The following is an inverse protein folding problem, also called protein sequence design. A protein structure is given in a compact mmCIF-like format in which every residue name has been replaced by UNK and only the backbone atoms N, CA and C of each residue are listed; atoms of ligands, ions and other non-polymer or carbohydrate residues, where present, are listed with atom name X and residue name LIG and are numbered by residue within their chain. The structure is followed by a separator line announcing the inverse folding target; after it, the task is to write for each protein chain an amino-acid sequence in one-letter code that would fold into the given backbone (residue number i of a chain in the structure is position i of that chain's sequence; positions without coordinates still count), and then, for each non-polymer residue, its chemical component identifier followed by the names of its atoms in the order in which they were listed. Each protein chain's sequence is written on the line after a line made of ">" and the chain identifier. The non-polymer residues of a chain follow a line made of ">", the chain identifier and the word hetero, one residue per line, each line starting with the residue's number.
data_IF_490025763161
#
_entry.id   IF_490025763161
#
_cell.length_a   1.000
_cell.length_b   1.000
_cell.length_c   1.000
_cell.angle_alpha   90.00
_cell.angle_beta   90.00
_cell.angle_gamma   90.00
#
_symmetry.space_group_name_H-M   'P 1'
#
loop_
_entity.id
_entity.type
_entity.pdbx_description
1 polymer ?
#
# COMPACT_ATOMS: atom_id res chain seq x y z
N UNK A 1 42.36 -9.49 99.52
CA UNK A 1 41.27 -10.40 98.18
C UNK A 1 42.04 -10.50 97.30
N UNK A 2 43.04 -9.14 96.74
CA UNK A 2 43.72 -9.14 95.68
C UNK A 2 44.58 -10.09 95.12
N UNK A 3 44.69 -11.65 95.15
CA UNK A 3 45.60 -11.96 95.29
C UNK A 3 45.44 -12.79 93.22
N UNK A 4 46.26 -12.62 92.38
CA UNK A 4 45.83 -13.04 91.49
C UNK A 4 47.19 -14.53 91.21
N UNK A 5 46.30 -15.64 91.04
CA UNK A 5 46.74 -17.12 91.22
C UNK A 5 47.66 -16.72 89.57
N UNK A 6 47.63 -16.07 88.62
CA UNK A 6 48.55 -16.19 87.31
C UNK A 6 49.86 -15.47 87.92
N UNK A 7 50.14 -15.07 88.60
CA UNK A 7 51.57 -14.36 89.28
C UNK A 7 52.44 -15.51 89.79
N UNK A 8 51.61 -17.16 89.83
CA UNK A 8 52.83 -18.02 90.79
C UNK A 8 53.93 -18.42 89.84
N UNK A 9 54.88 -18.35 90.05
CA UNK A 9 55.95 -18.70 89.08
C UNK A 9 56.11 -20.15 89.25
N UNK A 10 57.30 -20.91 88.33
CA UNK A 10 56.74 -22.65 88.81
C UNK A 10 57.84 -22.86 89.71
N UNK A 11 58.63 -21.55 90.19
CA UNK A 11 59.83 -22.04 91.22
C UNK A 11 58.93 -21.48 92.15
N UNK A 12 58.07 -20.92 92.72
CA UNK A 12 57.44 -19.99 94.17
C UNK A 12 56.79 -21.22 94.18
N UNK A 13 56.06 -22.28 93.05
CA UNK A 13 55.07 -23.21 93.22
C UNK A 13 55.81 -24.72 93.58
N UNK A 14 57.21 -24.96 93.19
CA UNK A 14 57.72 -26.14 93.33
C UNK A 14 58.43 -25.86 95.20
N UNK A 15 58.21 -24.39 95.57
CA UNK A 15 59.03 -24.11 97.14
C UNK A 15 57.53 -24.37 98.03
N UNK A 16 56.71 -23.90 97.46
CA UNK A 16 55.51 -23.91 98.48
C UNK A 16 54.83 -25.80 97.86
N UNK A 17 55.34 -26.60 96.79
CA UNK A 17 54.72 -28.00 96.81
C UNK A 17 55.81 -28.73 98.32
N UNK A 18 56.86 -28.03 97.57
CA UNK A 18 57.96 -29.53 99.03
C UNK A 18 57.30 -28.64 100.53
N UNK A 19 56.91 -27.14 100.85
CA UNK A 19 56.71 -26.91 101.97
C UNK A 19 55.55 -27.90 102.46
N UNK A 20 54.87 -27.59 101.51
CA UNK A 20 53.38 -28.65 101.59
C UNK A 20 53.57 -30.05 101.75
N UNK A 21 54.38 -30.95 101.29
CA UNK A 21 54.89 -32.26 101.57
C UNK A 21 55.26 -31.94 102.99
N UNK A 22 56.75 -31.58 103.05
CA UNK A 22 57.01 -31.94 104.39
C UNK A 22 56.19 -31.05 105.69
N UNK A 23 55.05 -30.76 105.29
CA UNK A 23 54.17 -30.26 106.58
C UNK A 23 52.99 -30.75 106.29
N UNK A 24 52.59 -31.60 105.64
CA UNK A 24 51.37 -32.43 105.28
C UNK A 24 50.68 -32.31 106.29
N UNK A 25 50.64 -33.06 107.61
CA UNK A 25 49.82 -32.89 108.97
C UNK A 25 49.54 -31.73 109.02
N UNK A 26 49.92 -30.40 109.05
CA UNK A 26 49.66 -29.43 109.24
C UNK A 26 48.56 -28.85 108.58
N UNK A 27 48.67 -28.87 107.27
CA UNK A 27 47.79 -28.55 106.19
C UNK A 27 46.52 -28.84 105.98
N UNK A 28 46.34 -30.17 106.81
CA UNK A 28 44.84 -30.84 107.25
C UNK A 28 43.46 -29.75 107.54
N UNK A 29 42.62 -30.14 106.83
CA UNK A 29 41.59 -28.68 107.55
C UNK A 29 41.11 -29.48 108.74
N UNK A 30 41.13 -30.56 109.29
CA UNK A 30 40.92 -30.75 110.65
C UNK A 30 42.07 -30.30 111.74
N UNK A 31 43.09 -30.50 111.71
CA UNK A 31 44.19 -30.03 112.38
C UNK A 31 44.54 -29.00 112.43
N UNK A 32 44.45 -27.90 111.14
CA UNK A 32 45.17 -26.42 110.94
C UNK A 32 43.52 -25.65 111.58
N UNK A 33 42.06 -26.02 111.68
CA UNK A 33 41.16 -25.32 112.51
C UNK A 33 41.16 -25.59 114.21
N UNK A 34 42.24 -26.79 114.23
CA UNK A 34 42.31 -27.31 115.71
C UNK A 34 43.27 -26.20 116.32
N UNK A 35 44.08 -25.76 115.40
CA UNK A 35 45.23 -24.87 115.97
C UNK A 35 44.54 -23.60 115.96
N UNK A 36 44.01 -23.04 114.81
CA UNK A 36 43.27 -21.43 115.03
C UNK A 36 41.59 -21.42 113.80
N UNK A 37 40.74 -21.29 114.34
CA UNK A 37 39.60 -20.47 113.23
C UNK A 37 40.25 -19.87 112.30
N UNK A 38 40.81 -19.36 112.07
CA UNK A 38 41.33 -18.41 111.03
C UNK A 38 42.13 -18.66 110.23
N UNK A 39 43.15 -19.65 110.63
CA UNK A 39 44.12 -20.53 110.03
C UNK A 39 43.84 -21.67 108.70
N UNK A 40 43.11 -22.23 109.32
CA UNK A 40 41.99 -23.66 108.66
C UNK A 40 41.44 -22.70 107.05
N UNK A 41 41.15 -21.77 106.80
CA UNK A 41 40.42 -21.08 105.55
C UNK A 41 41.78 -20.41 104.81
N UNK A 42 42.83 -20.41 105.36
CA UNK A 42 44.16 -19.98 104.64
C UNK A 42 44.57 -21.20 104.07
N UNK A 43 44.82 -22.44 105.07
CA UNK A 43 45.71 -23.70 104.43
C UNK A 43 44.95 -24.05 103.09
N UNK A 44 43.35 -24.35 103.11
CA UNK A 44 42.87 -24.36 102.18
C UNK A 44 42.96 -23.59 100.78
N UNK A 45 43.22 -22.17 101.14
CA UNK A 45 43.67 -21.17 100.25
C UNK A 45 44.43 -21.62 99.37
N UNK A 46 45.87 -21.74 100.26
CA UNK A 46 47.45 -22.14 99.89
C UNK A 46 47.03 -23.36 99.02
N UNK A 47 46.43 -24.69 99.52
CA UNK A 47 46.31 -25.61 98.51
C UNK A 47 45.22 -25.50 97.50
N UNK A 48 44.39 -24.72 97.25
CA UNK A 48 43.39 -24.47 96.49
C UNK A 48 44.21 -23.61 95.35
N UNK A 49 45.20 -22.43 95.50
CA UNK A 49 46.08 -21.99 94.79
C UNK A 49 46.94 -22.80 93.97
N UNK A 50 47.96 -23.44 94.55
CA UNK A 50 49.12 -24.30 94.07
C UNK A 50 47.78 -25.67 92.95
N UNK A 51 46.82 -26.18 93.11
CA UNK A 51 46.56 -26.85 92.23
C UNK A 51 45.57 -26.07 91.30
N UNK A 52 44.93 -24.74 91.58
CA UNK A 52 44.32 -23.87 90.39
C UNK A 52 45.83 -23.34 89.59
N UNK A 53 46.81 -23.09 89.75
CA UNK A 53 48.13 -22.67 89.54
C UNK A 53 48.59 -24.20 88.67
N UNK A 54 48.65 -25.23 89.29
CA UNK A 54 49.16 -26.60 88.01
C UNK A 54 47.72 -26.97 86.83
N UNK A 55 46.27 -26.21 86.65
CA UNK A 55 45.86 -26.28 86.26
C UNK A 55 45.89 -25.27 85.35
N UNK A 56 45.78 -24.03 85.71
CA UNK A 56 46.32 -22.80 84.86
C UNK A 56 47.45 -23.47 83.57
N UNK A 57 48.75 -23.68 84.01
CA UNK A 57 49.62 -24.01 83.39
C UNK A 57 49.54 -25.12 82.26
N UNK A 58 48.23 -26.00 82.66
CA UNK A 58 47.67 -26.49 81.38
C UNK A 58 47.29 -25.94 80.56
N UNK A 59 46.49 -25.34 81.19
CA UNK A 59 45.09 -24.05 80.29
C UNK A 59 45.56 -23.16 79.31
N UNK A 60 47.15 -22.55 80.52
CA UNK A 60 47.41 -21.54 79.25
C UNK A 60 47.82 -21.67 78.47
N UNK A 61 48.49 -23.30 77.49
CA UNK A 61 48.87 -22.81 75.56
C UNK A 61 47.31 -23.26 75.05
N UNK A 62 46.56 -23.60 75.83
CA UNK A 62 45.23 -24.05 75.38
C UNK A 62 44.24 -22.62 74.75
N UNK A 63 44.23 -22.16 75.92
CA UNK A 63 43.88 -20.62 75.77
C UNK A 63 44.67 -19.65 74.85
N UNK A 64 45.95 -19.60 74.85
CA UNK A 64 46.57 -18.75 73.63
C UNK A 64 46.01 -19.95 72.38
N UNK A 65 45.98 -20.84 72.14
CA UNK A 65 46.05 -21.31 70.50
C UNK A 65 44.49 -20.99 70.68
N UNK A 66 44.01 -21.55 71.70
CA UNK A 66 42.36 -20.94 71.10
C UNK A 66 42.28 -19.59 70.73
N UNK A 67 42.79 -18.58 71.42
CA UNK A 67 42.89 -17.16 70.95
C UNK A 67 43.53 -17.13 69.21
N UNK A 68 44.38 -17.45 69.34
CA UNK A 68 45.21 -17.82 67.46
C UNK A 68 43.96 -18.10 66.97
N UNK A 69 43.41 -19.00 66.96
CA UNK A 69 42.28 -19.93 65.71
C UNK A 69 41.31 -18.56 66.07
N UNK A 70 40.54 -18.28 66.96
CA UNK A 70 39.31 -17.38 67.29
C UNK A 70 39.86 -16.36 65.96
N UNK A 71 41.29 -15.46 66.56
CA UNK A 71 41.85 -14.31 65.76
C UNK A 71 41.81 -14.89 64.15
N UNK A 72 42.41 -15.99 63.91
CA UNK A 72 42.30 -16.75 62.33
C UNK A 72 41.05 -16.77 61.71
N UNK A 73 40.09 -16.88 62.43
CA UNK A 73 38.84 -16.98 62.17
C UNK A 73 38.17 -16.14 61.91
N UNK A 74 38.32 -15.23 63.07
CA UNK A 74 37.36 -14.01 62.72
C UNK A 74 38.37 -13.18 61.85
N UNK A 75 39.35 -13.47 61.40
CA UNK A 75 40.30 -12.54 60.33
C UNK A 75 40.06 -13.05 58.80
N UNK A 76 39.67 -14.80 59.10
CA UNK A 76 38.95 -15.72 57.47
C UNK A 76 37.19 -14.77 57.56
N UNK A 77 36.77 -14.29 58.55
CA UNK A 77 34.99 -13.76 58.07
C UNK A 77 35.21 -12.96 57.94
N UNK A 78 36.16 -11.87 58.73
CA UNK A 78 36.11 -10.63 57.89
C UNK A 78 36.64 -10.29 56.38
N UNK A 79 37.57 -11.10 55.70
CA UNK A 79 38.09 -11.58 54.31
C UNK A 79 36.50 -12.16 53.69
N UNK A 80 35.83 -13.38 54.02
CA UNK A 80 34.75 -13.37 53.54
C UNK A 80 33.74 -12.89 53.59
N UNK A 81 33.21 -11.29 54.68
CA UNK A 81 32.47 -10.75 54.49
C UNK A 81 32.81 -9.39 53.25
N UNK A 82 33.94 -9.17 53.14
CA UNK A 82 34.36 -8.22 51.77
C UNK A 82 34.06 -8.72 50.73
N UNK A 83 34.49 -9.75 51.00
CA UNK A 83 34.68 -10.50 49.01
C UNK A 83 33.20 -10.50 48.79
N UNK A 84 32.19 -11.09 50.04
CA UNK A 84 30.61 -10.96 49.78
C UNK A 84 30.01 -9.55 49.38
N UNK A 85 30.24 -8.90 50.34
CA UNK A 85 30.17 -7.35 49.53
C UNK A 85 30.40 -6.68 48.62
N UNK A 86 31.37 -7.45 48.12
CA UNK A 86 32.51 -6.85 46.59
C UNK A 86 31.62 -7.64 45.22
N UNK A 87 31.33 -9.10 45.50
CA UNK A 87 30.09 -10.07 44.61
C UNK A 87 28.49 -9.49 44.63
N UNK A 88 28.00 -9.00 45.97
CA UNK A 88 26.69 -8.00 46.03
C UNK A 88 26.90 -7.21 45.06
N UNK A 89 27.83 -6.38 44.91
CA UNK A 89 27.90 -4.82 44.29
C UNK A 89 28.51 -5.60 42.81
N UNK A 90 29.05 -6.32 42.19
CA UNK A 90 29.35 -6.36 40.84
C UNK A 90 27.56 -6.95 40.32
N UNK A 91 27.06 -8.10 40.92
CA UNK A 91 25.97 -8.70 40.73
C UNK A 91 25.02 -7.54 40.89
N UNK A 92 24.71 -6.74 41.61
CA UNK A 92 23.91 -5.19 41.15
C UNK A 92 24.33 -4.75 40.27
N UNK A 93 25.40 -4.06 39.62
CA UNK A 93 26.04 -4.12 38.35
C UNK A 93 25.74 -4.83 37.75
N UNK A 94 25.96 -6.15 37.23
CA UNK A 94 25.30 -7.16 36.31
C UNK A 94 24.12 -6.54 36.18
N UNK A 95 23.14 -6.58 36.74
CA UNK A 95 21.82 -6.87 36.68
C UNK A 95 21.22 -5.43 36.13
N UNK A 96 21.83 -4.27 36.65
CA UNK A 96 22.19 -3.10 35.71
C UNK A 96 22.12 -2.76 34.62
N UNK A 97 23.33 -3.51 34.09
CA UNK A 97 23.85 -3.39 32.64
C UNK A 97 22.63 -4.58 31.92
N UNK A 98 22.38 -5.51 32.34
CA UNK A 98 21.53 -6.33 31.75
C UNK A 98 19.72 -5.60 31.25
N UNK A 99 19.64 -4.90 32.25
CA UNK A 99 18.49 -4.33 32.18
C UNK A 99 18.55 -2.89 30.99
N UNK A 100 19.97 -2.35 31.09
CA UNK A 100 20.11 -1.23 30.25
C UNK A 100 20.25 -1.85 28.52
N UNK A 101 20.85 -3.14 28.50
CA UNK A 101 21.16 -3.98 27.46
C UNK A 101 19.59 -4.53 26.90
N UNK A 102 18.98 -4.64 27.72
CA UNK A 102 17.24 -4.92 27.62
C UNK A 102 16.49 -3.91 27.23
N UNK A 103 16.96 -2.76 27.44
CA UNK A 103 16.35 -1.52 26.50
C UNK A 103 17.19 -1.08 25.53
N UNK A 104 18.26 -0.67 25.27
CA UNK A 104 18.90 -0.82 23.78
C UNK A 104 18.57 -1.33 23.04
N UNK A 105 18.42 -2.50 23.41
CA UNK A 105 18.12 -3.83 22.03
C UNK A 105 16.76 -3.18 21.88
N UNK A 106 15.68 -3.13 22.66
CA UNK A 106 14.09 -3.16 22.08
C UNK A 106 14.23 -1.93 21.52
N UNK A 107 15.08 -1.06 21.85
CA UNK A 107 15.12 0.55 21.10
C UNK A 107 16.00 0.39 19.75
N UNK A 108 16.94 -0.12 19.23
CA UNK A 108 17.34 -0.73 18.56
C UNK A 108 16.51 -1.51 17.30
N UNK A 109 16.04 -2.65 18.22
CA UNK A 109 14.52 -3.60 16.93
C UNK A 109 13.75 -2.45 16.50
N UNK A 110 12.86 -1.50 17.26
CA UNK A 110 12.05 -0.72 17.05
C UNK A 110 12.33 0.28 15.84
N UNK A 111 13.80 0.43 16.40
CA UNK A 111 14.30 1.77 15.27
C UNK A 111 14.58 1.00 14.07
N UNK A 112 15.07 -0.30 13.86
CA UNK A 112 15.48 -1.26 12.84
C UNK A 112 14.15 -1.39 11.95
N UNK A 113 12.29 -1.43 12.38
CA UNK A 113 11.36 -2.13 11.71
C UNK A 113 10.83 -0.91 11.28
N UNK A 114 11.27 0.36 12.04
CA UNK A 114 10.77 2.03 11.79
C UNK A 114 11.44 2.51 10.18
N UNK A 115 12.69 1.75 10.34
CA UNK A 115 13.55 1.97 9.00
C UNK A 115 13.34 1.28 8.00
N UNK A 116 13.13 0.21 8.15
CA UNK A 116 12.27 -1.33 7.14
C UNK A 116 11.28 -0.55 6.39
N UNK A 117 10.01 -0.19 7.69
CA UNK A 117 8.97 0.48 6.99
C UNK A 117 9.37 1.39 5.86
N UNK A 118 9.84 2.17 6.22
CA UNK A 118 10.39 3.41 5.62
C UNK A 118 11.14 3.09 4.26
N UNK A 119 12.41 2.56 4.14
CA UNK A 119 12.84 1.97 3.32
C UNK A 119 11.74 0.73 2.37
N UNK A 120 10.73 0.05 2.25
CA UNK A 120 9.69 -0.75 1.83
C UNK A 120 8.96 0.43 1.05
N UNK A 121 8.70 1.89 1.64
CA UNK A 121 7.74 2.79 1.04
C UNK A 121 8.36 3.50 -0.01
N UNK A 122 10.07 3.88 0.29
CA UNK A 122 10.43 4.78 -0.58
C UNK A 122 11.27 3.58 -1.34
N UNK A 123 11.14 2.32 -2.02
CA UNK A 123 11.57 1.77 -2.91
C UNK A 123 9.81 1.64 -3.66
N UNK A 124 8.82 1.68 -2.85
CA UNK A 124 7.80 1.60 -3.77
C UNK A 124 7.64 2.78 -4.06
N UNK A 125 7.66 3.84 -3.71
CA UNK A 125 7.49 5.52 -4.04
C UNK A 125 8.64 5.41 -5.26
N UNK A 126 9.66 5.21 -5.32
CA UNK A 126 10.94 4.93 -6.75
C UNK A 126 10.44 4.48 -7.53
N UNK A 127 9.55 2.88 -7.31
CA UNK A 127 9.35 2.19 -8.62
C UNK A 127 8.07 3.33 -9.24
N UNK A 128 6.99 3.85 -8.48
CA UNK A 128 5.75 4.76 -8.93
C UNK A 128 6.54 5.86 -9.79
N UNK A 129 7.52 6.27 -9.11
CA UNK A 129 8.33 7.46 -9.69
C UNK A 129 9.05 7.09 -11.36
N UNK A 130 9.16 6.10 -11.29
CA UNK A 130 10.38 5.36 -12.42
C UNK A 130 9.23 4.91 -13.69
N UNK A 131 7.90 4.69 -13.13
CA UNK A 131 6.99 4.08 -14.19
C UNK A 131 5.76 5.41 -14.57
N UNK A 132 5.91 6.89 -13.59
CA UNK A 132 5.45 7.85 -13.91
C UNK A 132 6.14 8.71 -14.56
N UNK A 133 7.78 8.49 -15.04
CA UNK A 133 8.10 9.16 -15.27
C UNK A 133 8.42 8.28 -16.70
N UNK A 134 8.83 7.73 -16.89
CA UNK A 134 7.63 6.36 -18.53
C UNK A 134 6.85 6.91 -19.07
N UNK A 135 5.20 7.15 -18.22
CA UNK A 135 4.28 7.91 -18.53
C UNK A 135 4.36 9.10 -19.54
N UNK A 136 4.97 9.69 -18.31
CA UNK A 136 4.83 11.11 -18.47
C UNK A 136 6.06 11.53 -19.87
N UNK A 137 7.32 10.53 -20.22
CA UNK A 137 7.45 10.87 -21.52
C UNK A 137 6.37 10.19 -22.71
N UNK A 138 5.67 9.07 -22.61
CA UNK A 138 4.59 8.67 -23.07
C UNK A 138 3.28 9.52 -23.69
N UNK A 139 3.01 10.83 -22.20
CA UNK A 139 2.02 11.50 -22.32
C UNK A 139 2.73 13.01 -23.56
N UNK A 140 3.96 12.90 -22.97
CA UNK A 140 4.64 14.26 -23.67
C UNK A 140 4.83 13.70 -25.23
N UNK A 141 5.24 12.78 -25.87
CA UNK A 141 5.23 12.17 -27.09
C UNK A 141 3.52 12.26 -27.55
N UNK A 142 2.89 12.06 -27.05
CA UNK A 142 1.96 11.57 -27.75
C UNK A 142 1.17 12.79 -27.81
N UNK A 143 1.79 13.81 -26.50
CA UNK A 143 1.14 15.40 -26.94
C UNK A 143 1.62 16.40 -28.30
N UNK A 144 3.00 15.95 -28.40
CA UNK A 144 3.79 16.31 -29.69
C UNK A 144 3.22 15.76 -31.19
N UNK A 145 2.80 14.83 -30.97
CA UNK A 145 2.05 13.73 -32.07
C UNK A 145 0.70 14.49 -32.41
N UNK A 146 0.06 14.91 -31.08
CA UNK A 146 -1.29 14.79 -31.83
C UNK A 146 -1.21 17.04 -32.02
N UNK A 147 -0.18 17.86 -31.20
CA UNK A 147 0.14 18.75 -31.98
C UNK A 147 0.69 19.63 -33.32
N UNK A 148 1.47 18.15 -33.96
CA UNK A 148 2.38 17.84 -35.29
C UNK A 148 0.91 17.58 -35.80
N UNK A 149 -0.45 17.08 -36.06
CA UNK A 149 -1.22 16.45 -36.86
C UNK A 149 -2.17 17.26 -37.24
N UNK A 150 -2.13 17.44 -38.93
CA UNK A 150 -2.75 18.46 -39.08
C UNK A 150 -4.09 18.24 -39.77
N UNK A 151 -4.60 18.57 -38.72
CA UNK A 151 -6.55 17.86 -37.96
C UNK A 151 -7.48 18.41 -39.19
N UNK A 152 -7.26 19.79 -39.65
CA UNK A 152 -8.00 20.22 -40.61
C UNK A 152 -8.07 19.45 -41.45
N UNK A 153 -6.95 19.25 -42.33
CA UNK A 153 -6.51 18.47 -43.34
C UNK A 153 -7.41 16.99 -43.56
N UNK A 154 -7.00 16.42 -42.07
CA UNK A 154 -7.36 15.25 -42.33
C UNK A 154 -8.91 15.35 -41.71
N UNK A 155 -9.67 15.73 -41.19
CA UNK A 155 -11.09 16.20 -41.38
C UNK A 155 -11.47 16.70 -42.49
N UNK A 156 -11.12 17.22 -43.54
CA UNK A 156 -11.11 17.48 -44.59
C UNK A 156 -10.97 16.53 -45.92
N UNK A 157 -10.26 15.64 -45.82
CA UNK A 157 -9.72 13.94 -46.06
C UNK A 157 -11.13 12.93 -45.83
N UNK A 158 -11.31 13.37 -44.42
CA UNK A 158 -12.56 12.39 -43.80
C UNK A 158 -13.52 12.52 -44.23
N UNK A 159 -14.34 13.92 -44.24
CA UNK A 159 -15.42 14.22 -45.37
C UNK A 159 -15.61 13.85 -46.28
N UNK A 160 -14.97 14.30 -46.95
CA UNK A 160 -14.12 14.02 -48.75
C UNK A 160 -14.83 12.26 -48.98
N UNK A 161 -13.80 11.43 -48.04
CA UNK A 161 -14.67 10.12 -48.24
C UNK A 161 -15.78 9.57 -47.96
N UNK A 162 -16.46 10.06 -46.36
CA UNK A 162 -17.00 9.93 -46.20
C UNK A 162 -18.58 10.41 -46.94
N UNK A 163 -18.49 11.35 -47.47
CA UNK A 163 -19.43 11.94 -48.81
C UNK A 163 -19.69 11.11 -50.20
N UNK A 164 -18.30 10.84 -50.58
CA UNK A 164 -18.16 10.77 -52.00
C UNK A 164 -17.49 9.54 -52.40
N UNK A 165 -16.69 8.89 -51.07
CA UNK A 165 -16.42 7.25 -51.31
C UNK A 165 -17.35 6.28 -51.15
N UNK A 166 -18.22 6.76 -50.39
CA UNK A 166 -19.78 5.72 -49.83
C UNK A 166 -20.86 5.83 -51.01
N UNK A 167 -20.38 6.85 -51.59
CA UNK A 167 -21.53 6.84 -52.79
C UNK A 167 -21.14 6.19 -54.05
N UNK A 168 -19.90 5.56 -54.23
CA UNK A 168 -19.12 4.92 -55.26
C UNK A 168 -19.63 3.39 -55.82
N UNK A 169 -19.83 3.22 -56.44
CA UNK A 169 -20.27 1.52 -56.75
C UNK A 169 -18.99 1.04 -56.56
N UNK A 170 -19.32 -0.34 -55.91
CA UNK A 170 -18.49 -1.25 -56.07
C UNK A 170 -17.32 -1.81 -56.72
N UNK A 171 -17.36 -1.17 -58.30
CA UNK A 171 -16.76 -1.75 -59.02
C UNK A 171 -15.31 -0.73 -59.24
N UNK A 172 -15.04 0.01 -58.55
CA UNK A 172 -13.44 0.58 -58.78
C UNK A 172 -12.83 1.03 -57.50
N UNK A 173 -12.14 -0.40 -57.12
CA UNK A 173 -11.08 -0.31 -55.68
C UNK A 173 -10.00 1.37 -56.23
N UNK A 174 -9.66 0.57 -57.26
CA UNK A 174 -8.52 1.88 -58.11
C UNK A 174 -9.34 3.16 -58.64
N UNK A 175 -10.32 3.66 -58.67
CA UNK A 175 -11.15 4.94 -58.35
C UNK A 175 -10.97 5.67 -57.23
N UNK A 176 -11.32 4.83 -55.93
CA UNK A 176 -11.16 5.32 -54.68
C UNK A 176 -9.80 5.32 -54.45
N UNK A 177 -8.86 4.43 -54.91
CA UNK A 177 -7.67 4.98 -54.78
C UNK A 177 -6.71 6.32 -55.39
N UNK A 178 -7.17 6.22 -56.73
CA UNK A 178 -6.74 7.68 -57.74
C UNK A 178 -7.65 9.39 -56.86
N UNK A 179 -8.82 8.45 -56.36
CA UNK A 179 -9.23 9.87 -56.23
C UNK A 179 -8.70 10.45 -54.94
N UNK A 180 -8.11 9.29 -53.49
CA UNK A 180 -7.58 9.65 -52.10
C UNK A 180 -6.16 9.91 -52.42
N UNK A 181 -5.12 9.48 -54.03
CA UNK A 181 -4.21 9.96 -54.02
C UNK A 181 -4.46 11.22 -54.64
N UNK A 182 -5.30 11.78 -55.56
CA UNK A 182 -5.19 12.95 -55.68
C UNK A 182 -5.62 13.99 -54.68
N UNK A 183 -6.46 13.85 -54.08
CA UNK A 183 -7.06 14.60 -53.17
C UNK A 183 -5.79 15.05 -51.94
N UNK A 184 -4.92 13.63 -51.67
CA UNK A 184 -3.74 14.26 -50.59
C UNK A 184 -2.59 15.08 -51.33
N UNK A 185 -2.64 14.93 -52.84
CA UNK A 185 -1.39 15.76 -53.57
C UNK A 185 -1.71 17.59 -53.75
N UNK A 186 -3.23 17.48 -53.64
CA UNK A 186 -3.85 18.94 -53.25
C UNK A 186 -3.86 19.27 -51.47
N UNK A 187 -3.27 18.80 -50.88
CA UNK A 187 -2.92 18.84 -49.11
C UNK A 187 -1.48 18.63 -49.06
N UNK A 188 -0.59 19.75 -49.17
CA UNK A 188 0.69 19.99 -48.82
C UNK A 188 1.09 19.29 -47.56
N UNK A 189 0.83 19.42 -46.71
CA UNK A 189 0.83 19.65 -44.87
C UNK A 189 0.94 17.84 -45.10
N UNK A 190 -0.43 17.25 -45.67
CA UNK A 190 -0.43 16.01 -45.86
C UNK A 190 0.59 14.47 -45.84
N UNK A 191 0.94 15.53 -47.18
CA UNK A 191 1.96 15.36 -48.27
C UNK A 191 3.52 15.04 -47.59
N UNK A 192 3.98 16.02 -46.89
CA UNK A 192 5.19 15.85 -46.01
C UNK A 192 5.31 15.14 -44.90
N UNK A 193 4.31 14.68 -44.39
CA UNK A 193 4.25 13.99 -42.84
C UNK A 193 4.21 12.79 -43.68
N UNK A 194 3.79 12.69 -44.61
CA UNK A 194 3.89 10.64 -45.41
C UNK A 194 5.29 10.36 -45.67
N UNK A 195 5.87 11.16 -46.17
CA UNK A 195 7.40 11.02 -46.78
C UNK A 195 8.06 10.63 -45.49
N UNK A 196 7.98 11.72 -44.22
CA UNK A 196 8.64 11.49 -43.13
C UNK A 196 7.80 10.20 -42.16
N UNK A 197 7.06 9.56 -42.86
CA UNK A 197 6.26 8.31 -41.61
C UNK A 197 6.39 6.77 -43.10
N UNK A 198 6.64 7.41 -43.91
CA UNK A 198 6.97 5.64 -44.87
C UNK A 198 5.72 5.14 -44.95
N UNK A 199 4.74 5.30 -44.71
CA UNK A 199 3.01 4.37 -44.49
C UNK A 199 2.61 4.06 -46.13
N UNK A 200 2.07 3.25 -46.15
CA UNK A 200 1.44 2.71 -47.47
C UNK A 200 0.04 3.27 -47.31
N UNK A 201 -0.69 3.78 -48.74
CA UNK A 201 -1.52 4.71 -48.61
C UNK A 201 -2.91 4.32 -48.14
N UNK A 202 -2.66 2.78 -48.48
CA UNK A 202 -4.11 1.43 -47.81
C UNK A 202 -4.39 2.02 -46.41
N UNK A 203 -3.82 1.45 -45.60
CA UNK A 203 -4.04 1.76 -44.47
C UNK A 203 -4.41 2.90 -43.83
N UNK A 204 -4.19 3.95 -44.35
CA UNK A 204 -4.83 5.21 -43.82
C UNK A 204 -6.44 5.66 -43.87
N UNK A 205 -6.75 5.26 -44.69
CA UNK A 205 -8.42 5.49 -44.35
C UNK A 205 -9.06 4.61 -43.43
N UNK A 206 -8.72 3.60 -43.20
CA UNK A 206 -9.14 2.78 -42.19
C UNK A 206 -8.70 3.20 -40.69
N UNK A 207 -7.45 4.16 -40.65
CA UNK A 207 -6.85 4.44 -39.49
C UNK A 207 -7.32 5.92 -39.46
N UNK A 208 -7.92 6.06 -40.18
CA UNK A 208 -8.48 7.86 -40.23
C UNK A 208 -9.72 7.83 -40.10
N UNK A 209 -10.45 7.26 -40.05
CA UNK A 209 -11.99 6.65 -39.87
C UNK A 209 -12.23 5.98 -38.91
N UNK A 210 -11.45 5.02 -38.75
CA UNK A 210 -11.74 3.86 -37.59
C UNK A 210 -10.17 3.86 -36.77
N UNK A 211 -10.73 3.41 -35.17
CA UNK A 211 -9.77 3.22 -34.70
C UNK A 211 -9.30 1.57 -34.87
N UNK A 212 -8.12 0.86 -34.37
CA UNK A 212 -7.81 -1.01 -34.36
C UNK A 212 -8.34 -1.30 -33.63
N UNK A 213 -9.31 -0.80 -32.21
CA UNK A 213 -10.46 -1.70 -31.55
C UNK A 213 -11.31 -1.63 -32.43
N UNK A 214 -12.41 -1.21 -32.67
CA UNK A 214 -13.13 -1.22 -33.91
C UNK A 214 -13.03 -1.97 -35.03
N UNK A 215 -11.92 -1.92 -35.66
CA UNK A 215 -11.54 -2.83 -36.76
C UNK A 215 -11.59 -4.48 -35.90
N UNK A 216 -11.02 -4.49 -34.92
CA UNK A 216 -10.77 -5.87 -33.75
C UNK A 216 -12.65 -6.75 -33.51
N UNK A 217 -13.15 -5.41 -33.18
CA UNK A 217 -14.33 -5.82 -32.82
C UNK A 217 -15.50 -6.10 -34.38
N UNK A 218 -15.24 -5.27 -34.94
CA UNK A 218 -15.90 -6.02 -36.62
C UNK A 218 -15.76 -7.44 -37.01
N UNK A 219 -14.10 -7.55 -36.82
CA UNK A 219 -13.62 -8.94 -37.31
C UNK A 219 -14.35 -10.01 -36.41
N UNK A 220 -14.63 -9.76 -35.02
CA UNK A 220 -14.77 -10.44 -34.00
C UNK A 220 -16.79 -10.50 -34.12
N UNK A 221 -17.22 -9.82 -34.98
CA UNK A 221 -18.57 -9.93 -35.37
C UNK A 221 -18.78 -10.72 -37.59
N UNK A 222 -17.62 -11.13 -37.49
CA UNK A 222 -17.92 -11.77 -38.62
C UNK A 222 -17.49 -10.89 -39.86
N UNK A 223 -16.98 -9.61 -39.63
CA UNK A 223 -16.51 -8.77 -40.90
C UNK A 223 -15.29 -9.55 -41.68
N UNK A 224 -15.65 -9.76 -43.08
CA UNK A 224 -14.04 -9.99 -43.63
C UNK A 224 -13.02 -9.54 -43.34
N UNK A 225 -11.55 -10.22 -43.22
CA UNK A 225 -10.71 -8.92 -43.28
C UNK A 225 -10.32 -8.42 -44.45
N UNK A 226 -10.85 -8.66 -45.33
CA UNK A 226 -10.69 -7.80 -46.40
C UNK A 226 -10.80 -6.13 -46.27
N UNK A 227 -9.30 -5.70 -47.09
CA UNK A 227 -9.54 -4.24 -47.12
C UNK A 227 -11.07 -3.12 -48.03
N UNK A 228 -11.08 -3.96 -48.74
CA UNK A 228 -12.94 -3.28 -49.44
C UNK A 228 -13.36 -3.37 -47.55
N UNK A 229 -13.84 -4.88 -47.46
CA UNK A 229 -14.92 -4.98 -46.25
C UNK A 229 -14.78 -3.88 -45.23
N UNK A 230 -13.41 -3.85 -44.54
CA UNK A 230 -12.72 -3.05 -43.77
C UNK A 230 -13.06 -1.39 -43.91
N UNK A 231 -13.00 -1.42 -45.46
CA UNK A 231 -13.04 0.48 -46.04
C UNK A 231 -14.57 0.54 -45.89
N UNK A 232 -15.14 -0.10 -46.46
CA UNK A 232 -16.44 -0.51 -46.33
C UNK A 232 -17.58 0.19 -45.42
N UNK A 233 -16.87 -0.83 -44.64
CA UNK A 233 -17.81 -0.77 -42.56
C UNK A 233 -16.97 0.42 -42.40
N UNK A 234 -16.01 1.03 -42.50
CA UNK A 234 -15.41 2.44 -42.17
C UNK A 234 -16.78 3.45 -42.77
N UNK A 235 -17.14 3.52 -44.24
CA UNK A 235 -17.87 4.26 -45.03
C UNK A 235 -19.43 4.24 -44.45
N UNK A 236 -19.58 3.14 -44.90
CA UNK A 236 -21.35 2.69 -44.53
C UNK A 236 -21.94 2.70 -42.80
N UNK A 237 -21.10 4.08 -42.17
CA UNK A 237 -21.06 4.14 -40.89
C UNK A 237 -22.36 5.22 -40.78
N UNK A 238 -23.69 4.18 -40.18
CA UNK A 238 -24.76 4.89 -39.68
C UNK A 238 -26.07 4.46 -40.46
N UNK A 239 -27.11 4.05 -39.68
CA UNK A 239 -27.46 4.26 -38.69
C UNK A 239 -27.53 2.94 -37.40
N UNK A 240 -27.59 3.71 -35.94
CA UNK A 240 -27.00 3.20 -34.56
C UNK A 240 -28.14 2.39 -34.34
N UNK A 241 -27.63 1.39 -33.85
CA UNK A 241 -28.35 -0.05 -32.66
C UNK A 241 -29.05 0.67 -31.89
N UNK A 242 -28.75 2.12 -31.09
CA UNK A 242 -29.72 3.22 -30.10
C UNK A 242 -30.70 4.04 -30.64
N UNK A 243 -30.85 4.22 -32.34
CA UNK A 243 -31.28 4.70 -32.59
C UNK A 243 -32.98 4.63 -32.50
N UNK A 244 -33.67 3.86 -31.70
CA UNK A 244 -34.68 3.40 -31.35
C UNK A 244 -34.92 3.64 -30.01
N UNK A 245 -33.66 3.87 -28.79
CA UNK A 245 -33.75 4.54 -27.48
C UNK A 245 -33.32 5.72 -28.23
N UNK A 246 -33.13 6.63 -28.68
CA UNK A 246 -32.46 7.70 -29.05
C UNK A 246 -34.11 8.55 -29.39
N UNK A 247 -34.60 7.76 -30.56
CA UNK A 247 -35.93 8.33 -30.90
C UNK A 247 -37.05 8.44 -29.57
N UNK A 248 -36.92 7.23 -28.56
CA UNK A 248 -37.74 7.64 -27.38
C UNK A 248 -37.56 8.38 -26.52
N UNK A 249 -36.14 8.67 -26.15
CA UNK A 249 -36.07 9.77 -25.60
C UNK A 249 -35.99 10.94 -26.27
N UNK A 250 -35.79 11.17 -27.19
CA UNK A 250 -36.03 12.64 -27.95
C UNK A 250 -37.49 13.15 -27.87
N UNK A 251 -38.34 11.86 -28.24
CA UNK A 251 -39.85 12.26 -27.93
C UNK A 251 -40.18 12.24 -26.23
N UNK A 252 -39.95 11.60 -25.53
CA UNK A 252 -40.28 12.20 -24.08
C UNK A 252 -39.54 13.21 -23.90
N UNK A 253 -38.42 13.62 -24.15
CA UNK A 253 -37.65 14.68 -23.73
C UNK A 253 -38.11 16.50 -24.77
N UNK A 254 -39.02 16.25 -25.75
CA UNK A 254 -39.46 16.64 -26.88
C UNK A 254 -38.18 17.52 -27.21
N UNK A 255 -37.15 16.95 -28.02
CA UNK A 255 -35.92 17.51 -28.27
C UNK A 255 -36.15 17.32 -30.07
N UNK A 256 -35.68 18.11 -30.81
CA UNK A 256 -35.56 17.60 -32.31
C UNK A 256 -34.66 16.82 -32.58
N UNK A 257 -35.48 15.87 -33.51
CA UNK A 257 -34.53 14.39 -33.83
C UNK A 257 -34.39 14.47 -35.18
N UNK A 258 -33.29 14.72 -35.88
CA UNK A 258 -32.74 14.79 -37.56
C UNK A 258 -32.34 13.55 -37.79
N UNK A 259 -32.61 12.79 -38.71
CA UNK A 259 -32.65 11.53 -39.30
C UNK A 259 -32.22 11.81 -40.99
N UNK A 260 -30.83 11.50 -40.93
CA UNK A 260 -30.06 11.46 -42.29
C UNK A 260 -29.94 9.71 -43.14
N UNK A 261 -29.95 10.63 -44.51
CA UNK A 261 -29.76 9.55 -45.21
C UNK A 261 -30.77 8.79 -45.36
N UNK A 262 -32.49 9.05 -45.42
CA UNK A 262 -33.43 8.36 -45.21
C UNK A 262 -34.00 7.82 -46.86
N UNK A 263 -33.64 6.75 -46.95
CA UNK A 263 -33.96 5.93 -48.80
C UNK A 263 -35.65 5.66 -48.32
N UNK A 264 -36.21 5.24 -47.56
CA UNK A 264 -37.53 4.53 -46.89
C UNK A 264 -37.85 4.69 -46.01
N UNK A 265 -39.11 5.25 -45.64
CA UNK A 265 -39.89 5.95 -44.13
C UNK A 265 -39.98 4.30 -43.53
N UNK A 266 -39.40 4.04 -42.06
CA UNK A 266 -39.20 3.34 -41.08
C UNK A 266 -41.07 3.25 -40.97
N UNK A 267 -41.55 1.62 -40.51
CA UNK A 267 -42.76 1.88 -40.19
C UNK A 267 -43.32 2.29 -38.83
N UNK A 268 -42.20 2.43 -37.98
CA UNK A 268 -42.02 2.71 -36.93
C UNK A 268 -42.25 4.33 -36.51
N UNK A 269 -41.97 4.83 -37.74
CA UNK A 269 -42.29 6.39 -37.39
C UNK A 269 -43.51 6.60 -37.62
N UNK A 270 -44.53 6.10 -38.69
CA UNK A 270 -45.60 6.10 -39.07
C UNK A 270 -46.64 6.66 -37.69
N UNK A 271 -46.66 5.87 -36.96
CA UNK A 271 -47.78 6.84 -35.30
C UNK A 271 -47.35 7.72 -35.29
N UNK A 272 -46.12 8.28 -34.91
CA UNK A 272 -45.38 9.29 -34.92
C UNK A 272 -45.70 10.82 -36.28
N UNK A 273 -45.88 10.41 -37.42
CA UNK A 273 -45.80 11.01 -38.29
C UNK A 273 -47.30 11.53 -38.68
N UNK A 274 -48.49 10.49 -38.14
CA UNK A 274 -49.54 10.54 -37.98
C UNK A 274 -50.44 11.06 -37.18
N UNK A 275 -49.47 11.52 -36.17
CA UNK A 275 -49.91 11.82 -34.73
C UNK A 275 -51.00 11.08 -34.40
N UNK A 276 -51.03 10.01 -34.07
CA UNK A 276 -51.79 8.82 -33.34
C UNK A 276 -51.91 9.03 -32.03
N UNK A 277 -51.80 10.45 -31.30
CA UNK A 277 -51.41 10.66 -29.83
C UNK A 277 -53.10 10.03 -28.80
N UNK A 278 -52.70 9.66 -27.74
CA UNK A 278 -53.36 9.17 -27.12
C UNK A 278 -53.93 9.74 -25.72
N UNK A 279 -54.89 10.80 -25.40
CA UNK A 279 -54.98 11.87 -24.71
C UNK A 279 -54.79 10.80 -23.18
N UNK A 280 -54.00 10.51 -22.36
CA UNK A 280 -53.91 9.71 -20.67
C UNK A 280 -53.52 11.16 -20.19
N UNK A 281 -55.08 11.12 -19.31
CA UNK A 281 -54.99 12.25 -18.34
C UNK A 281 -54.62 13.69 -18.52
N UNK A 282 -53.70 14.53 -18.14
CA UNK A 282 -53.40 15.56 -18.65
C UNK A 282 -51.93 15.34 -19.83
N UNK A 283 -51.45 13.79 -20.11
CA UNK A 283 -50.48 13.88 -20.87
C UNK A 283 -51.10 13.11 -22.21
N UNK A 284 -50.51 13.72 -23.15
CA UNK A 284 -50.63 12.74 -24.56
C UNK A 284 -49.24 11.66 -24.78
N UNK A 285 -49.71 10.57 -25.42
CA UNK A 285 -48.99 9.36 -25.39
C UNK A 285 -48.86 8.85 -26.81
N UNK A 286 -47.96 8.54 -27.22
CA UNK A 286 -47.76 7.91 -28.30
C UNK A 286 -47.26 6.51 -28.77
N UNK A 287 -47.88 5.40 -29.63
CA UNK A 287 -47.24 4.30 -29.61
C UNK A 287 -46.22 3.99 -30.33
N UNK A 288 -44.88 3.70 -30.12
CA UNK A 288 -43.97 3.48 -31.05
C UNK A 288 -43.32 2.22 -31.30
N UNK A 289 -43.70 1.30 -32.05
CA UNK A 289 -43.53 -0.37 -31.62
C UNK A 289 -44.21 -0.99 -30.63
N UNK A 290 -43.71 -1.96 -29.97
CA UNK A 290 -44.47 -2.18 -28.88
C UNK A 290 -44.77 -1.50 -27.49
N UNK A 291 -44.18 0.13 -27.43
CA UNK A 291 -43.77 0.91 -26.54
C UNK A 291 -45.40 2.18 -26.51
N UNK A 292 -45.34 2.20 -25.43
CA UNK A 292 -46.52 3.38 -25.02
C UNK A 292 -45.31 4.69 -24.25
N UNK A 293 -45.35 5.62 -25.47
CA UNK A 293 -44.45 6.85 -24.97
C UNK A 293 -44.97 8.12 -24.51
N UNK A 294 -44.46 8.87 -23.67
CA UNK A 294 -45.30 10.49 -23.35
C UNK A 294 -44.65 11.06 -24.32
N UNK A 295 -45.74 11.55 -25.03
CA UNK A 295 -45.23 12.76 -26.42
C UNK A 295 -44.96 13.97 -26.07
N UNK A 296 -44.19 14.60 -26.14
CA UNK A 296 -43.58 16.30 -25.88
C UNK A 296 -44.14 16.70 -26.83
N UNK A 297 -44.97 18.38 -26.70
CA UNK A 297 -45.78 19.04 -27.70
C UNK A 297 -44.54 19.93 -28.65
N UNK A 298 -43.25 19.75 -27.69
CA UNK A 298 -41.84 20.74 -28.46
C UNK A 298 -41.07 19.56 -29.44
N UNK A 299 -41.65 18.38 -29.34
CA UNK A 299 -40.66 17.11 -29.96
C UNK A 299 -41.23 17.81 -31.81
N UNK A 300 -39.87 17.90 -32.35
CA UNK A 300 -39.54 18.21 -33.65
C UNK A 300 -39.09 16.78 -34.65
N UNK A 301 -40.02 16.03 -35.67
CA UNK A 301 -39.00 15.56 -36.48
C UNK A 301 -38.06 16.13 -37.72
N UNK A 302 -37.24 15.57 -38.59
CA UNK A 302 -36.93 15.75 -39.76
C UNK A 302 -36.13 15.08 -40.14
N UNK A 303 -36.35 14.75 -41.64
CA UNK A 303 -36.20 13.51 -42.47
C UNK A 303 -35.48 14.21 -43.46
N UNK A 304 -34.09 13.87 -43.62
CA UNK A 304 -33.46 14.23 -44.88
C UNK A 304 -33.05 12.88 -45.81
N UNK A 305 -33.13 13.13 -47.38
CA UNK A 305 -32.92 12.38 -48.37
C UNK A 305 -32.35 13.09 -49.08
N UNK A 306 -31.13 11.56 -49.49
CA UNK A 306 -29.77 12.67 -50.62
C UNK A 306 -30.02 11.76 -52.03
N UNK A 307 -31.41 11.40 -52.30
CA UNK A 307 -31.61 10.74 -53.32
C UNK A 307 -33.12 11.89 -53.77
N UNK A 308 -32.69 11.91 -55.20
CA UNK A 308 -33.71 13.02 -55.62
C UNK A 308 -34.61 12.13 -56.30
N UNK A 309 -34.98 10.91 -56.81
CA UNK A 309 -35.59 10.36 -57.78
C UNK A 309 -36.56 9.30 -56.51
N UNK A 310 -36.29 9.84 -55.16
CA UNK A 310 -37.08 8.68 -54.00
C UNK A 310 -38.46 8.74 -53.85
N UNK A 311 -38.94 7.79 -54.80
CA UNK A 311 -40.83 7.67 -54.92
C UNK A 311 -41.19 7.67 -53.55
N UNK A 312 -41.57 8.34 -52.46
CA UNK A 312 -42.37 8.13 -51.70
C UNK A 312 -43.95 7.48 -52.08
N UNK A 313 -44.01 6.04 -51.19
CA UNK A 313 -45.70 5.68 -51.65
C UNK A 313 -46.88 6.48 -51.32
N UNK A 314 -47.74 6.77 -51.91
CA UNK A 314 -48.66 7.84 -52.02
C UNK A 314 -49.65 7.87 -50.62
N UNK A 315 -49.60 6.86 -49.42
CA UNK A 315 -50.22 7.14 -48.30
C UNK A 315 -49.25 7.83 -47.40
N UNK A 316 -47.79 7.61 -47.73
CA UNK A 316 -46.87 8.19 -46.95
C UNK A 316 -46.71 9.60 -47.33
N UNK A 317 -46.59 10.01 -48.87
CA UNK A 317 -46.65 11.58 -49.12
C UNK A 317 -47.66 12.29 -48.53
N UNK A 318 -48.68 11.85 -47.81
CA UNK A 318 -49.71 12.69 -47.47
C UNK A 318 -49.49 13.06 -45.94
N UNK A 319 -48.93 11.98 -45.11
CA UNK A 319 -48.41 12.10 -43.87
C UNK A 319 -47.17 13.21 -43.63
N UNK A 320 -46.08 13.41 -44.63
CA UNK A 320 -44.77 13.97 -45.00
C UNK A 320 -45.06 15.11 -45.61
N UNK A 321 -44.85 16.43 -45.02
CA UNK A 321 -44.24 17.05 -46.24
C UNK A 321 -42.89 17.07 -47.04
N UNK A 322 -43.00 16.53 -48.15
CA UNK A 322 -41.43 16.86 -48.85
C UNK A 322 -41.32 17.96 -49.37
N UNK A 323 -40.06 18.39 -48.92
CA UNK A 323 -39.57 19.91 -49.80
C UNK A 323 -38.35 18.99 -50.33
N UNK A 324 -38.25 19.79 -51.61
CA UNK A 324 -37.31 19.08 -52.61
C UNK A 324 -35.90 20.65 -52.80
N UNK A 325 -34.80 20.11 -52.22
CA UNK A 325 -33.74 20.86 -52.05
C UNK A 325 -32.77 20.15 -53.32
N UNK A 326 -32.85 20.08 -54.82
CA UNK A 326 -32.44 19.86 -55.59
C UNK A 326 -32.05 21.27 -56.61
N UNK A 327 -30.45 21.29 -56.70
CA UNK A 327 -30.38 22.77 -57.38
C UNK A 327 -31.19 22.75 -58.34
N UNK A 328 -32.10 23.64 -59.21
CA UNK A 328 -32.10 24.42 -60.17
C UNK A 328 -30.89 24.68 -61.35
N UNK A 329 -30.96 24.14 -62.36
CA UNK A 329 -30.19 24.77 -63.77
C UNK A 329 -29.96 26.13 -63.58
N UNK A 330 -30.56 27.23 -62.89
CA UNK A 330 -30.62 28.24 -62.82
C UNK A 330 -29.53 28.34 -61.63
N UNK A 331 -29.81 28.02 -60.12
CA UNK A 331 -28.86 27.79 -59.05
C UNK A 331 -27.43 27.39 -59.70
N UNK A 332 -27.79 26.33 -60.40
CA UNK A 332 -26.35 25.76 -60.50
C UNK A 332 -25.03 26.75 -61.52
N UNK A 333 -25.88 27.25 -62.47
CA UNK A 333 -25.24 28.73 -62.97
C UNK A 333 -24.85 29.50 -62.08
N UNK A 334 -25.43 29.88 -61.13
CA UNK A 334 -25.19 30.93 -60.28
C UNK A 334 -23.95 30.19 -59.19
N UNK A 335 -23.76 28.90 -58.86
CA UNK A 335 -22.61 28.94 -58.22
C UNK A 335 -21.27 27.72 -58.95
#
# INVERSE_FOLDING_TARGET
>A
MSFNARSVTPEIKSSVQELLRTNAASFDAKNAKRASAAAAPLAAWVQANVQYADVLHKIGPLEAEQAELQRKLSGAEQRLGKLGSALAGVDERVCELRERLGECTREAARIELGLRESDARLASAQDLLAQLEAEHARWSRRLAALEAQPLAQRCLLASACAAYLAALPASREEARSRLLHRWRRLLPELQQQQQQQQREGAAELTHLLCSEKEQLAWRAQGLPPDRLSTENAALLRLPDPAFLTTLELSVRLGKALLVLDVQEIDPVLYPLLRRDLVTQGSRQVVNIGDKAVDYSDDFRLFLLSQDSEAALPPYAATLVRTLDFSTTEAGLCDQ
#
